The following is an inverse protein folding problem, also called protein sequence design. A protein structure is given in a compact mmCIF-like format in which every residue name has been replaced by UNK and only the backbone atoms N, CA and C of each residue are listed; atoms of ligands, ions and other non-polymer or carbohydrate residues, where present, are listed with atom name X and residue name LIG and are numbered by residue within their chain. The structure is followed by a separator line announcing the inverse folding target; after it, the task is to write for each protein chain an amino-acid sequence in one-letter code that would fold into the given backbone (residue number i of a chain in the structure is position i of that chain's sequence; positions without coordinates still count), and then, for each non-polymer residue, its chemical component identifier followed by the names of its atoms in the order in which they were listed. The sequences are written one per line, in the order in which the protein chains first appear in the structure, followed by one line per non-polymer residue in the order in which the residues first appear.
data_IF_866348024912
#
_entry.id   IF_866348024912
#
_cell.length_a   1.000
_cell.length_b   1.000
_cell.length_c   1.000
_cell.angle_alpha   90.00
_cell.angle_beta   90.00
_cell.angle_gamma   90.00
#
_symmetry.space_group_name_H-M   'P 1'
#
loop_
_entity.id
_entity.type
_entity.pdbx_description
1 polymer ?
#
# COMPACT_ATOMS: atom_id res chain seq x y z
N UNK A 1 11.61 11.10 -1.51
CA UNK A 1 10.90 10.80 -0.03
C UNK A 1 11.27 11.55 1.35
N UNK A 2 10.11 11.72 2.05
CA UNK A 2 10.47 11.74 3.05
C UNK A 2 10.72 10.90 4.37
N UNK A 3 11.58 11.61 5.58
CA UNK A 3 12.00 10.50 6.58
C UNK A 3 11.02 10.28 7.42
N UNK A 4 10.01 10.63 7.61
CA UNK A 4 8.24 10.32 7.84
C UNK A 4 8.02 9.16 7.27
N UNK A 5 8.12 9.10 5.79
CA UNK A 5 7.64 8.14 4.82
C UNK A 5 8.60 7.23 5.23
N UNK A 6 9.86 7.22 4.92
CA UNK A 6 10.66 5.79 5.31
C UNK A 6 10.59 5.30 6.68
N UNK A 7 9.74 6.19 7.97
CA UNK A 7 9.56 5.57 9.01
C UNK A 7 7.99 4.56 8.55
N UNK A 8 7.64 5.39 8.06
CA UNK A 8 6.32 4.59 7.79
C UNK A 8 5.63 3.23 7.26
N UNK A 9 6.80 3.37 6.11
CA UNK A 9 7.23 1.95 5.49
C UNK A 9 8.07 0.74 6.04
N UNK A 10 8.87 1.16 6.82
CA UNK A 10 9.45 0.29 8.19
C UNK A 10 8.53 0.01 8.79
N UNK A 11 7.58 0.62 9.56
CA UNK A 11 6.89 -0.03 10.58
C UNK A 11 5.73 -0.74 9.49
N UNK A 12 5.22 -0.25 8.42
CA UNK A 12 3.97 -1.07 7.56
C UNK A 12 4.54 -2.38 7.54
N UNK A 13 5.81 -2.69 6.66
CA UNK A 13 6.40 -3.91 6.48
C UNK A 13 6.81 -4.95 7.88
N UNK A 14 7.13 -4.23 9.01
CA UNK A 14 7.64 -5.18 10.09
C UNK A 14 5.51 -5.50 10.51
N UNK A 15 4.89 -4.80 10.62
CA UNK A 15 3.48 -4.87 11.24
C UNK A 15 2.82 -5.97 10.11
N UNK A 16 3.44 -6.28 8.90
CA UNK A 16 2.75 -6.96 7.48
C UNK A 16 2.97 -8.95 8.58
N UNK A 17 4.04 -8.62 9.20
CA UNK A 17 4.02 -10.08 9.74
C UNK A 17 3.22 -10.10 10.55
N UNK A 18 2.71 -9.66 11.11
CA UNK A 18 2.15 -9.41 12.91
C UNK A 18 0.71 -10.05 12.22
N UNK A 19 0.12 -8.90 11.20
CA UNK A 19 -1.41 -8.98 10.95
C UNK A 19 -1.80 -10.13 10.02
N UNK A 20 -0.84 -11.23 9.29
CA UNK A 20 -1.02 -12.55 9.16
C UNK A 20 -1.68 -13.33 10.24
N UNK A 21 -1.73 -13.57 11.90
CA UNK A 21 -1.95 -14.05 12.46
C UNK A 21 -2.80 -12.72 13.43
N UNK A 22 -2.54 -11.64 13.64
CA UNK A 22 -3.28 -11.13 14.45
C UNK A 22 -4.56 -10.36 13.90
N UNK A 23 -4.29 -10.21 12.36
CA UNK A 23 -5.17 -9.60 11.79
C UNK A 23 -4.58 -8.03 11.73
N UNK A 24 -5.81 -7.15 11.00
CA UNK A 24 -5.33 -5.61 11.08
C UNK A 24 -5.63 -4.68 12.39
N UNK A 25 -5.09 -4.91 13.51
CA UNK A 25 -4.96 -4.48 14.78
C UNK A 25 -4.39 -3.89 15.30
N UNK A 26 -4.09 -2.84 16.29
CA UNK A 26 -4.02 -2.11 17.18
C UNK A 26 -1.99 -2.40 17.82
N UNK A 27 -2.83 -4.55 17.80
CA UNK A 27 -1.16 -5.10 18.83
C UNK A 27 -0.52 -5.11 17.56
N UNK A 28 -0.87 -5.49 16.02
CA UNK A 28 0.19 -5.88 15.17
C UNK A 28 0.84 -4.31 14.77
N UNK A 29 -0.16 -3.36 14.80
CA UNK A 29 0.64 -2.32 14.47
C UNK A 29 1.72 -1.62 15.63
N UNK A 30 1.87 -1.92 17.18
CA UNK A 30 2.48 -2.07 18.24
C UNK A 30 3.66 -2.94 17.67
N UNK A 31 3.28 -4.25 17.89
CA UNK A 31 4.16 -4.69 17.08
C UNK A 31 5.37 -4.54 16.15
N UNK A 32 4.86 -4.37 14.98
CA UNK A 32 5.43 -4.10 13.84
C UNK A 32 6.17 -2.31 14.10
N UNK A 33 5.90 -1.67 15.42
CA UNK A 33 6.55 -0.53 15.67
C UNK A 33 7.86 -0.65 16.48
N UNK A 34 7.54 -1.96 17.17
CA UNK A 34 8.73 -2.52 18.19
C UNK A 34 10.05 -3.46 17.13
N UNK A 35 9.21 -4.28 16.03
CA UNK A 35 10.32 -4.80 15.07
C UNK A 35 10.81 -3.94 13.99
N UNK A 36 10.12 -2.56 13.95
CA UNK A 36 10.98 -1.69 13.11
C UNK A 36 11.95 -0.73 13.78
N UNK A 37 12.61 -1.18 15.30
CA UNK A 37 13.77 -0.59 16.18
C UNK A 37 13.02 1.19 16.55
N UNK A 38 11.56 1.01 16.63
CA UNK A 38 11.03 2.40 17.17
C UNK A 38 10.21 2.29 18.60
N UNK A 39 10.67 3.33 19.23
CA UNK A 39 9.87 3.45 20.78
C UNK A 39 8.21 3.38 20.29
N UNK A 40 7.30 3.00 21.07
CA UNK A 40 5.50 2.77 20.79
C UNK A 40 5.38 4.06 20.69
N UNK A 41 5.77 5.25 21.21
CA UNK A 41 4.71 6.58 20.63
C UNK A 41 5.01 6.57 18.96
N UNK A 42 5.92 5.95 18.62
CA UNK A 42 5.76 6.37 17.42
C UNK A 42 4.94 5.90 16.17
N UNK A 43 3.86 4.98 16.90
CA UNK A 43 2.80 4.75 16.31
C UNK A 43 1.63 5.68 16.44
N UNK A 44 1.60 6.44 17.19
CA UNK A 44 1.31 7.54 16.71
C UNK A 44 1.56 8.94 16.38
N UNK A 45 3.10 9.51 15.98
CA UNK A 45 3.54 10.17 15.16
C UNK A 45 3.26 9.64 13.48
N UNK A 46 3.69 8.28 13.55
CA UNK A 46 3.29 7.72 12.08
C UNK A 46 2.36 7.73 11.57
N UNK A 47 1.15 7.27 12.52
CA UNK A 47 -0.28 6.99 12.17
C UNK A 47 -1.28 7.45 13.05
N UNK A 48 -1.37 8.77 13.30
CA UNK A 48 -2.22 9.49 14.18
C UNK A 48 -3.65 8.70 14.05
N UNK A 49 -4.24 8.51 13.01
CA UNK A 49 -5.59 8.07 12.76
C UNK A 49 -5.68 6.28 13.19
N UNK A 50 -4.42 5.91 13.53
CA UNK A 50 -4.47 4.39 13.70
C UNK A 50 -4.13 3.52 12.75
N UNK A 51 -5.29 2.13 12.40
CA UNK A 51 -5.01 1.35 11.45
C UNK A 51 -5.47 1.87 10.21
N UNK A 52 -6.53 2.72 9.88
CA UNK A 52 -7.16 3.32 8.85
C UNK A 52 -5.81 4.08 7.82
N UNK A 53 -4.91 4.67 8.75
CA UNK A 53 -4.04 5.68 8.31
C UNK A 53 -2.62 4.64 8.04
N UNK A 54 -2.81 3.15 8.52
CA UNK A 54 -1.54 2.47 8.10
C UNK A 54 -2.16 1.66 6.97
N UNK A 55 -3.71 1.25 6.47
CA UNK A 55 -4.08 0.71 5.83
C UNK A 55 -3.91 1.76 4.46
N UNK A 56 -3.96 2.43 4.54
CA UNK A 56 -4.09 3.97 3.16
C UNK A 56 -2.68 3.73 2.99
N UNK A 57 -1.84 3.53 4.15
CA UNK A 57 -0.03 3.62 4.01
C UNK A 57 0.53 2.49 2.61
N UNK A 58 -0.46 1.56 2.89
CA UNK A 58 -0.34 -0.08 2.37
C UNK A 58 -0.52 0.24 0.98
N UNK A 59 -1.56 1.37 0.80
CA UNK A 59 -2.03 1.33 -0.65
C UNK A 59 -1.21 1.76 -1.55
N UNK A 60 -0.67 3.32 -0.23
CA UNK A 60 0.68 4.87 -1.26
C UNK A 60 1.47 3.61 -1.44
N UNK A 61 2.42 3.04 -0.33
CA UNK A 61 3.49 2.02 -0.43
C UNK A 61 3.53 1.04 -1.87
N UNK A 62 2.10 0.87 -1.93
CA UNK A 62 2.63 -0.59 -2.91
C UNK A 62 2.29 -0.03 -4.75
N UNK A 63 1.45 1.18 -4.32
CA UNK A 63 1.53 2.17 -5.78
C UNK A 63 3.00 2.77 -6.14
N UNK A 64 3.77 3.28 -5.15
CA UNK A 64 4.61 4.05 -5.40
C UNK A 64 6.13 2.74 -5.71
N UNK A 65 5.49 1.47 -5.36
CA UNK A 65 6.62 0.18 -6.10
C UNK A 65 6.24 -0.46 -7.33
N UNK A 66 4.57 -0.18 -7.05
CA UNK A 66 4.40 -0.81 -8.99
C UNK A 66 4.76 0.60 -9.79
N UNK A 67 4.74 1.69 -9.30
CA UNK A 67 5.39 2.82 -10.50
C UNK A 67 6.92 2.27 -10.74
N UNK A 68 7.66 1.71 -9.35
CA UNK A 68 9.36 1.88 -9.49
C UNK A 68 9.42 0.04 -10.41
N UNK A 69 8.47 -0.59 -10.38
CA UNK A 69 8.59 -1.82 -11.37
C UNK A 69 8.22 -1.54 -12.75
N UNK A 70 7.28 -0.44 -13.05
CA UNK A 70 7.46 0.12 -14.23
C UNK A 70 8.00 0.55 -14.67
N UNK A 71 8.70 2.13 -13.90
CA UNK A 71 10.09 2.12 -14.55
C UNK A 71 11.24 1.74 -15.26
N UNK A 72 11.39 0.25 -15.40
CA UNK A 72 11.94 -0.62 -15.52
C UNK A 72 11.44 -0.93 -16.88
N UNK A 73 10.39 -0.90 -16.94
CA UNK A 73 9.85 -1.20 -18.16
C UNK A 73 10.00 -0.31 -19.66
N UNK A 74 9.97 -0.53 -21.17
CA UNK A 74 10.03 0.08 -21.86
C UNK A 74 7.80 0.49 -22.45
N UNK A 75 7.61 1.31 -21.58
CA UNK A 75 6.19 1.36 -21.73
C UNK A 75 6.02 1.69 -23.25
N UNK A 76 6.93 2.99 -23.49
CA UNK A 76 6.09 3.97 -24.85
C UNK A 76 6.59 2.27 -26.20
N UNK A 77 6.90 1.37 -25.95
CA UNK A 77 7.20 0.78 -27.05
C UNK A 77 5.83 -0.19 -27.29
N UNK A 78 5.30 -0.38 -26.15
CA UNK A 78 3.98 -1.21 -25.68
C UNK A 78 2.32 -0.16 -26.45
N UNK A 79 1.43 -0.92 -26.74
CA UNK A 79 0.22 -0.52 -26.73
C UNK A 79 -0.48 -0.33 -25.37
N UNK A 80 -1.12 1.61 -25.40
CA UNK A 80 -1.78 1.69 -24.30
C UNK A 80 -3.00 0.60 -23.34
N UNK A 81 -3.49 -0.50 -23.67
CA UNK A 81 -4.08 -1.58 -23.05
C UNK A 81 -2.89 -2.79 -22.83
N UNK A 82 -1.80 -2.74 -23.53
CA UNK A 82 -0.14 -3.14 -22.78
C UNK A 82 0.16 -2.65 -21.34
N UNK A 83 -0.26 -1.47 -21.34
CA UNK A 83 0.90 -0.87 -20.19
C UNK A 83 -0.07 -0.54 -19.01
N UNK A 84 -1.32 -0.54 -19.09
CA UNK A 84 -2.33 -0.88 -18.12
C UNK A 84 -2.12 -2.22 -17.13
N UNK A 85 -2.46 -3.41 -18.42
CA UNK A 85 -2.30 -4.60 -18.08
C UNK A 85 -0.67 -4.59 -17.18
N UNK A 86 0.44 -4.02 -17.68
CA UNK A 86 1.36 -4.37 -17.00
C UNK A 86 1.49 -3.66 -15.35
N UNK A 87 0.97 -2.09 -15.36
CA UNK A 87 0.58 -1.70 -14.12
C UNK A 87 -0.30 -2.43 -13.35
N UNK A 88 -1.60 -3.13 -13.59
CA UNK A 88 -1.88 -4.30 -12.56
C UNK A 88 -1.30 -5.28 -12.46
N UNK A 89 -0.27 -6.03 -13.18
CA UNK A 89 0.81 -6.88 -12.84
C UNK A 89 1.37 -6.75 -11.49
N UNK A 90 1.75 -5.91 -12.05
CA UNK A 90 3.24 -4.91 -11.13
C UNK A 90 2.47 -4.72 -9.69
N UNK A 91 1.48 -3.97 -10.03
CA UNK A 91 0.87 -3.93 -8.64
C UNK A 91 0.43 -4.98 -7.86
N UNK A 92 -0.21 -6.01 -8.44
CA UNK A 92 0.16 -7.99 -7.99
C UNK A 92 1.46 -8.53 -7.38
N UNK A 93 2.24 -8.20 -8.51
CA UNK A 93 3.45 -8.33 -7.96
C UNK A 93 4.06 -7.76 -6.77
N UNK A 94 4.19 -6.64 -6.33
CA UNK A 94 4.48 -5.88 -5.33
C UNK A 94 4.00 -6.65 -3.79
N UNK A 95 3.02 -7.20 -3.82
CA UNK A 95 2.22 -7.36 -2.69
C UNK A 95 2.40 -9.26 -2.73
N UNK A 96 2.66 -10.14 -3.96
CA UNK A 96 2.53 -11.14 -3.93
C UNK A 96 3.56 -11.68 -2.49
N UNK A 97 4.79 -10.96 -1.95
CA UNK A 97 4.67 -11.65 -0.64
C UNK A 97 4.15 -11.54 0.31
N UNK A 98 3.30 -10.62 0.77
CA UNK A 98 2.13 -10.39 1.68
C UNK A 98 0.63 -10.74 1.52
N UNK A 99 0.62 -11.79 0.57
CA UNK A 99 -0.62 -12.11 0.01
C UNK A 99 -1.93 -12.60 1.45
N UNK A 100 -1.35 -13.21 3.01
CA UNK A 100 -2.54 -13.44 3.98
C UNK A 100 -2.20 -11.84 4.36
N UNK A 101 -1.55 -10.93 4.31
CA UNK A 101 -1.85 -9.47 5.32
C UNK A 101 -2.98 -8.98 4.44
N UNK A 102 -2.77 -9.22 2.64
CA UNK A 102 -3.24 -8.99 1.87
C UNK A 102 -5.00 -9.02 2.23
N UNK A 103 -4.84 -10.22 2.07
CA UNK A 103 -6.59 -11.22 2.45
C UNK A 103 -7.06 -11.21 3.68
N UNK A 104 -6.26 -10.44 5.17
CA UNK A 104 -6.61 -9.59 6.00
C UNK A 104 -7.27 -8.67 5.97
N UNK A 105 -6.70 -7.75 4.90
CA UNK A 105 -6.88 -6.32 4.47
C UNK A 105 -8.16 -5.99 4.21
N UNK A 106 -8.20 -6.74 2.89
CA UNK A 106 -9.36 -6.86 2.19
C UNK A 106 -10.53 -6.97 3.09
N UNK A 107 -10.49 -8.41 3.82
CA UNK A 107 -11.82 -8.02 4.99
C UNK A 107 -11.76 -7.02 6.02
N UNK A 108 -10.77 -6.26 6.35
CA UNK A 108 -10.93 -5.00 7.04
C UNK A 108 -11.79 -3.93 6.15
N UNK A 109 -11.18 -3.82 4.87
CA UNK A 109 -11.63 -2.51 4.19
C UNK A 109 -13.26 -3.40 3.61
N UNK A 110 -13.70 -4.13 3.75
CA UNK A 110 -15.12 -4.50 3.62
C UNK A 110 -16.07 -3.87 4.62
N UNK A 111 -15.32 -4.13 5.87
CA UNK A 111 -16.19 -3.49 7.14
C UNK A 111 -17.25 -2.14 6.28
N UNK A 112 -18.38 -1.89 6.68
CA UNK A 112 -19.28 -0.90 5.70
C UNK A 112 -18.34 1.11 6.32
N UNK A 113 -17.86 1.11 7.79
CA UNK A 113 -16.71 2.41 7.68
C UNK A 113 -15.77 2.66 6.88
N UNK A 114 -15.46 1.75 6.57
CA UNK A 114 -14.35 1.41 5.70
C UNK A 114 -14.42 2.06 4.36
N UNK A 115 -15.51 1.69 3.64
CA UNK A 115 -16.09 1.47 1.91
C UNK A 115 -15.56 2.82 1.57
N UNK A 116 -15.75 4.07 2.60
CA UNK A 116 -15.40 5.41 0.98
C UNK A 116 -13.76 5.23 1.17
N UNK A 117 -12.79 4.84 2.34
CA UNK A 117 -11.55 5.16 2.03
C UNK A 117 -11.22 3.68 1.23
N UNK A 118 -11.91 2.76 1.24
CA UNK A 118 -11.74 1.31 0.14
C UNK A 118 -11.62 1.79 -1.36
N UNK A 119 -12.73 2.72 -1.61
CA UNK A 119 -12.93 3.38 -2.59
C UNK A 119 -12.42 4.69 -3.64
N UNK A 120 -11.78 5.41 -2.49
CA UNK A 120 -10.75 6.34 -2.66
C UNK A 120 -8.67 5.48 -2.74
N UNK A 121 -8.93 4.63 -2.00
CA UNK A 121 -7.66 3.85 -2.46
C UNK A 121 -7.97 2.92 -3.81
N UNK A 122 -8.86 2.40 -4.13
CA UNK A 122 -8.63 1.68 -5.30
C UNK A 122 -8.86 3.07 -6.52
N UNK A 123 -9.14 3.70 -6.58
CA UNK A 123 -9.49 5.21 -7.73
C UNK A 123 -7.58 5.45 -7.70
N UNK A 124 -7.47 5.73 -6.53
CA UNK A 124 -5.73 6.02 -7.03
C UNK A 124 -4.90 5.64 -7.25
N UNK A 125 -4.89 4.50 -6.93
CA UNK A 125 -4.45 2.88 -7.36
C UNK A 125 -4.83 3.06 -9.43
N UNK A 126 -5.88 3.36 -9.69
CA UNK A 126 -6.53 3.37 -11.04
C UNK A 126 -6.06 4.34 -11.93
N UNK A 127 -5.76 5.61 -10.86
CA UNK A 127 -5.60 6.96 -11.43
C UNK A 127 -4.22 6.91 -11.91
N UNK A 128 -2.86 6.14 -11.21
CA UNK A 128 -1.72 6.07 -10.99
C UNK A 128 -1.44 5.43 -12.21
N UNK A 129 -1.83 3.94 -12.65
CA UNK A 129 -2.12 3.11 -13.66
C UNK A 129 -2.30 4.17 -14.99
N UNK A 130 -3.50 4.53 -14.91
CA UNK A 130 -3.91 5.52 -16.15
C UNK A 130 -2.73 6.34 -16.53
N UNK A 131 -2.21 7.10 -15.50
CA UNK A 131 -1.25 8.22 -15.64
C UNK A 131 0.19 7.30 -16.19
N UNK A 132 0.79 6.31 -15.76
CA UNK A 132 2.03 5.37 -15.78
C UNK A 132 1.75 5.23 -17.68
N UNK A 133 0.23 4.66 -17.74
CA UNK A 133 0.44 4.63 -19.35
C UNK A 133 -0.05 6.15 -20.06
N UNK A 134 0.12 6.63 -19.90
CA UNK A 134 0.08 8.19 -20.86
C UNK A 134 -0.94 8.60 -21.09
N UNK A 135 -1.74 8.33 -19.89
CA UNK A 135 -3.39 9.60 -19.62
C UNK A 135 -3.26 10.80 -19.67
N UNK A 136 -3.12 12.11 -20.28
CA UNK A 136 -2.62 13.02 -20.04
C UNK A 136 -4.63 13.98 -20.11
N UNK A 137 -5.51 13.47 -19.79
CA UNK A 137 -6.47 14.03 -19.40
C UNK A 137 -6.59 15.11 -18.56
N UNK A 138 -6.41 16.30 -18.81
CA UNK A 138 -6.57 17.07 -17.19
C UNK A 138 -8.06 17.48 -17.23
#
# INVERSE_FOLDING_TARGET
MTELTSRRDKILLASLHHVVFDGWTKAALQAGVQDAGFDADMALRAFPGGLPDLAQHMADWADRRMLDELADLDLDAMRVRDRVAAGVKARLQVVTPYREAMRRLLAYLTLPQNAPMAARQTWRTVDAIWYAAGDDAA
#
